data_IF_750976225956
#
_entry.id   IF_750976225956
#
_cell.length_a   1.000
_cell.length_b   1.000
_cell.length_c   1.000
_cell.angle_alpha   90.00
_cell.angle_beta   90.00
_cell.angle_gamma   90.00
#
_symmetry.space_group_name_H-M   'P 1'
#
loop_
_entity.id
_entity.type
_entity.pdbx_description
1 polymer ?
#
# COMPACT_ATOMS: atom_id res chain seq x y z
N UNK A 1 10.47 -82.04 -28.21
CA UNK A 1 11.85 -81.70 -26.96
C UNK A 1 11.62 -80.67 -25.40
N UNK A 2 11.00 -81.68 -24.77
CA UNK A 2 11.40 -81.56 -23.30
C UNK A 2 12.03 -80.54 -22.91
N UNK A 3 11.68 -79.66 -21.67
CA UNK A 3 11.69 -79.89 -20.50
C UNK A 3 10.65 -78.91 -19.60
N UNK A 4 10.00 -79.43 -18.79
CA UNK A 4 9.75 -79.44 -17.04
C UNK A 4 9.98 -78.28 -16.57
N UNK A 5 9.68 -78.22 -14.97
CA UNK A 5 9.02 -78.08 -13.95
C UNK A 5 9.68 -76.83 -13.34
N UNK A 6 9.08 -75.64 -12.75
CA UNK A 6 9.07 -75.55 -10.89
C UNK A 6 8.16 -74.98 -10.56
N UNK A 7 7.55 -75.33 -9.10
CA UNK A 7 6.76 -74.84 -8.10
C UNK A 7 7.28 -73.83 -7.46
N UNK A 8 6.68 -72.88 -7.08
CA UNK A 8 7.17 -72.11 -5.83
C UNK A 8 6.12 -71.11 -5.22
N UNK A 9 5.40 -72.04 -3.92
CA UNK A 9 4.60 -70.91 -3.13
C UNK A 9 5.09 -69.74 -2.37
N UNK A 10 4.88 -69.10 -2.47
CA UNK A 10 5.09 -68.18 -1.55
C UNK A 10 4.37 -67.17 -0.67
N UNK A 11 3.28 -67.27 0.16
CA UNK A 11 2.50 -66.24 1.18
C UNK A 11 3.12 -65.43 1.76
N UNK A 12 3.02 -63.98 1.43
CA UNK A 12 2.72 -63.44 3.00
C UNK A 12 2.26 -61.58 2.78
N UNK A 13 1.17 -61.80 3.75
CA UNK A 13 0.48 -60.42 4.34
C UNK A 13 0.78 -59.28 3.52
N UNK A 14 -0.97 -59.13 3.97
CA UNK A 14 -1.38 -57.81 3.54
C UNK A 14 -0.99 -56.73 4.78
N UNK A 15 -0.14 -55.45 4.76
CA UNK A 15 -0.28 -54.72 5.90
C UNK A 15 -1.51 -53.48 5.58
N UNK A 16 -2.07 -53.23 6.43
CA UNK A 16 -2.94 -51.71 6.11
C UNK A 16 -2.03 -50.92 6.95
N UNK A 17 -1.92 -49.96 6.39
CA UNK A 17 -1.50 -48.94 6.87
C UNK A 17 -2.64 -47.74 7.34
N UNK A 18 -3.23 -48.08 8.50
CA UNK A 18 -4.02 -46.92 8.98
C UNK A 18 -2.92 -46.17 9.31
N UNK A 19 -2.59 -44.77 8.61
CA UNK A 19 -1.97 -43.56 8.86
C UNK A 19 -3.13 -42.43 10.03
N UNK A 20 -2.35 -42.46 11.11
CA UNK A 20 -3.49 -41.43 12.00
C UNK A 20 -3.30 -40.15 11.07
N UNK A 21 -5.16 -39.50 11.11
CA UNK A 21 -5.04 -38.62 10.60
C UNK A 21 -5.34 -37.60 11.55
N UNK A 22 -3.62 -36.65 11.49
CA UNK A 22 -3.57 -35.73 12.27
C UNK A 22 -4.17 -34.36 11.43
N UNK A 23 -5.49 -34.74 12.14
CA UNK A 23 -6.23 -33.33 12.49
C UNK A 23 -5.39 -32.63 13.36
N UNK A 24 -4.26 -31.97 13.05
CA UNK A 24 -3.89 -30.77 13.24
C UNK A 24 -4.54 -29.85 12.75
N UNK A 25 -5.62 -28.77 13.96
CA UNK A 25 -5.96 -27.51 14.07
C UNK A 25 -4.65 -26.79 13.46
N UNK A 26 -4.47 -26.60 12.40
CA UNK A 26 -3.42 -25.56 11.49
C UNK A 26 -4.03 -24.30 12.28
N UNK A 27 -3.52 -23.90 13.31
CA UNK A 27 -3.55 -22.88 14.05
C UNK A 27 -2.28 -22.16 12.60
N UNK A 28 -3.23 -21.40 11.95
CA UNK A 28 -1.93 -20.55 10.79
C UNK A 28 -2.40 -19.36 11.78
N UNK A 29 -0.74 -19.49 12.27
CA UNK A 29 -0.28 -18.63 13.00
C UNK A 29 0.16 -17.17 11.46
N UNK A 30 -0.40 -16.38 11.54
CA UNK A 30 -0.47 -15.35 10.51
C UNK A 30 0.94 -14.98 10.11
N UNK A 31 1.42 -15.51 9.32
CA UNK A 31 2.82 -15.29 8.76
C UNK A 31 2.72 -13.70 8.20
N UNK A 32 3.24 -12.95 9.46
CA UNK A 32 3.74 -11.72 8.86
C UNK A 32 4.96 -11.45 8.42
N UNK A 33 4.75 -11.12 7.41
CA UNK A 33 5.64 -11.07 6.65
C UNK A 33 6.96 -9.69 7.30
N UNK A 34 8.20 -10.11 7.10
CA UNK A 34 8.96 -8.45 7.53
C UNK A 34 8.58 -7.31 7.03
N UNK A 35 9.02 -6.16 7.83
CA UNK A 35 8.50 -4.97 7.52
C UNK A 35 9.48 -4.52 6.52
N UNK A 36 8.37 -4.05 5.56
CA UNK A 36 9.07 -3.34 4.21
C UNK A 36 9.75 -2.18 4.32
N UNK A 37 8.57 -0.99 5.33
CA UNK A 37 9.01 0.13 5.34
C UNK A 37 9.98 0.52 6.36
N UNK A 38 10.46 1.80 6.58
CA UNK A 38 10.95 2.43 7.63
C UNK A 38 10.07 3.72 7.79
N UNK A 39 9.62 4.35 9.08
CA UNK A 39 9.05 5.53 9.26
C UNK A 39 9.83 6.53 9.34
N UNK A 40 9.38 7.76 8.56
CA UNK A 40 10.09 8.94 8.01
C UNK A 40 9.11 10.17 8.33
N UNK A 41 10.17 11.31 8.40
CA UNK A 41 9.39 12.66 8.56
C UNK A 41 8.63 12.58 7.28
N UNK A 42 7.57 13.67 7.40
CA UNK A 42 6.53 13.91 5.88
C UNK A 42 8.29 14.15 4.44
N UNK A 43 9.04 15.56 5.41
CA UNK A 43 10.40 15.54 4.03
C UNK A 43 10.66 14.17 3.55
N UNK A 44 10.74 13.55 3.94
CA UNK A 44 11.40 12.29 3.66
C UNK A 44 10.24 11.25 2.94
N UNK A 45 9.18 11.00 3.04
CA UNK A 45 8.02 10.74 2.50
C UNK A 45 7.05 11.06 1.54
N UNK A 46 6.77 12.28 1.57
CA UNK A 46 6.20 13.19 0.20
C UNK A 46 6.61 13.06 -1.04
N UNK A 47 5.58 13.43 -1.99
CA UNK A 47 6.30 13.22 -3.44
C UNK A 47 5.74 14.65 -4.32
N UNK A 48 5.79 15.69 -3.19
CA UNK A 48 5.16 17.02 -3.66
C UNK A 48 5.86 17.96 -4.71
N UNK A 49 7.36 17.60 -4.65
CA UNK A 49 8.13 18.41 -4.89
C UNK A 49 8.72 17.57 -6.45
N UNK A 50 9.37 18.23 -7.60
CA UNK A 50 10.26 17.84 -8.81
C UNK A 50 9.12 18.46 -9.64
N UNK A 51 8.53 17.98 -10.85
CA UNK A 51 7.18 18.25 -11.60
C UNK A 51 6.23 17.56 -11.74
N UNK A 52 4.77 17.47 -11.86
CA UNK A 52 3.63 17.12 -12.13
C UNK A 52 3.55 16.29 -12.70
N UNK A 53 2.73 15.01 -12.84
CA UNK A 53 2.75 14.05 -14.07
C UNK A 53 3.13 12.79 -13.63
N UNK A 54 4.01 12.14 -12.64
CA UNK A 54 3.97 10.93 -11.96
C UNK A 54 3.63 10.65 -10.65
N UNK A 55 2.82 11.16 -9.87
CA UNK A 55 2.73 11.29 -8.39
C UNK A 55 2.51 9.86 -8.03
N UNK A 56 1.72 9.22 -8.86
CA UNK A 56 1.20 7.76 -8.31
C UNK A 56 2.71 6.69 -8.61
N UNK A 57 3.16 7.33 -9.63
CA UNK A 57 4.38 6.00 -9.73
C UNK A 57 5.90 6.61 -8.64
N UNK A 58 5.86 7.78 -7.98
CA UNK A 58 6.43 8.05 -7.22
C UNK A 58 6.08 7.74 -5.82
N UNK A 59 4.08 7.49 -5.52
CA UNK A 59 4.22 7.26 -4.16
C UNK A 59 4.57 6.10 -4.10
N UNK A 60 3.86 4.89 -5.04
CA UNK A 60 4.18 3.62 -4.87
C UNK A 60 5.54 3.10 -5.33
N UNK A 61 6.91 3.86 -5.65
CA UNK A 61 8.14 3.89 -5.08
C UNK A 61 8.63 4.50 -3.65
N UNK A 62 7.81 4.97 -2.97
CA UNK A 62 8.15 5.30 -1.49
C UNK A 62 7.21 4.06 -0.47
N UNK A 63 6.53 3.61 -1.39
CA UNK A 63 5.49 2.36 -0.27
C UNK A 63 5.18 0.98 -1.24
N UNK A 64 6.81 0.73 -1.46
CA UNK A 64 6.65 -0.59 -2.12
C UNK A 64 5.52 -1.90 -1.63
N UNK A 65 4.73 -2.09 -1.23
CA UNK A 65 3.53 -2.61 -0.54
C UNK A 65 3.56 -4.03 -1.56
N UNK A 66 3.62 -4.86 -1.43
CA UNK A 66 3.48 -6.28 -2.11
C UNK A 66 1.93 -6.29 -2.18
N UNK A 67 1.08 -5.89 -3.12
CA UNK A 67 -0.30 -5.95 -3.74
C UNK A 67 -0.54 -6.93 -3.50
N UNK A 68 0.36 -8.33 -4.19
CA UNK A 68 -0.03 -9.44 -4.12
C UNK A 68 -0.94 -10.51 -2.84
N UNK A 69 -0.24 -9.51 -2.00
CA UNK A 69 -0.32 -10.57 -0.40
C UNK A 69 -0.31 -9.32 0.58
N UNK A 70 -2.12 -8.58 0.40
CA UNK A 70 -2.10 -7.74 1.62
C UNK A 70 -2.25 -8.16 2.99
N UNK A 71 -2.55 -9.65 2.81
CA UNK A 71 -3.05 -10.35 4.12
C UNK A 71 -1.60 -10.29 5.15
N UNK A 72 -0.43 -10.24 4.62
CA UNK A 72 0.61 -10.78 5.05
C UNK A 72 1.68 -9.02 5.50
N UNK A 73 1.34 -8.58 4.69
CA UNK A 73 1.66 -6.77 5.44
C UNK A 73 1.87 -6.90 7.05
N UNK A 74 3.41 -6.37 7.49
CA UNK A 74 3.35 -6.28 8.80
C UNK A 74 2.20 -5.44 9.42
N UNK A 75 1.91 -5.58 10.88
CA UNK A 75 1.58 -4.40 11.64
C UNK A 75 2.24 -3.24 11.56
N UNK A 76 3.70 -2.75 11.38
CA UNK A 76 3.99 -1.09 11.43
C UNK A 76 3.95 -1.42 9.62
N UNK A 77 4.41 -1.87 8.78
CA UNK A 77 3.64 -1.23 7.67
C UNK A 77 2.51 -0.46 7.46
N UNK A 78 1.56 -1.38 8.01
CA UNK A 78 0.03 -1.03 8.23
C UNK A 78 0.33 -0.01 8.90
N UNK A 79 0.76 0.72 10.09
CA UNK A 79 1.01 1.73 10.79
C UNK A 79 1.34 2.72 10.31
N UNK A 80 2.60 2.69 9.32
CA UNK A 80 3.44 3.62 8.30
C UNK A 80 2.26 4.06 7.83
N UNK A 81 1.59 3.12 6.65
CA UNK A 81 0.96 3.92 5.53
C UNK A 81 -0.53 4.40 6.21
N UNK A 82 -0.76 4.36 7.24
CA UNK A 82 -1.69 4.77 7.98
C UNK A 82 -1.53 6.49 8.32
N UNK A 83 -0.78 6.07 8.91
CA UNK A 83 -0.15 7.68 9.33
C UNK A 83 0.65 8.48 8.22
N UNK A 84 0.95 8.06 7.56
CA UNK A 84 1.10 8.79 5.96
C UNK A 84 0.05 9.51 5.40
N UNK A 85 -1.25 9.02 5.49
CA UNK A 85 -2.75 9.21 5.08
C UNK A 85 -2.68 10.10 5.52
N UNK A 86 -2.79 10.24 7.21
CA UNK A 86 -3.24 11.36 7.74
C UNK A 86 -2.10 12.65 8.21
N UNK A 87 -1.03 12.22 7.69
CA UNK A 87 -0.31 13.44 7.69
C UNK A 87 0.01 14.39 6.74
N UNK A 88 -0.22 13.10 5.13
CA UNK A 88 -0.60 13.74 3.91
C UNK A 88 -2.02 14.38 4.00
N UNK A 89 -3.25 14.44 4.70
CA UNK A 89 -3.98 14.86 5.30
C UNK A 89 -3.85 16.16 5.88
N UNK A 90 -3.12 16.39 6.68
CA UNK A 90 -2.88 17.46 7.54
C UNK A 90 -1.93 18.41 7.02
N UNK A 91 -1.02 17.82 5.93
CA UNK A 91 -0.01 18.81 5.37
C UNK A 91 -1.25 19.11 3.92
N UNK A 92 -2.50 18.93 3.59
CA UNK A 92 -3.23 19.46 3.07
C UNK A 92 -4.20 20.67 3.73
N UNK A 93 -4.65 20.07 4.83
CA UNK A 93 -5.76 21.31 5.24
C UNK A 93 -5.24 22.02 7.07
N UNK A 94 -4.63 21.28 7.19
CA UNK A 94 -3.95 22.00 8.88
C UNK A 94 -3.14 22.81 8.56
N UNK A 95 -2.47 23.99 9.71
CA UNK A 95 -2.61 25.27 9.67
C UNK A 95 -0.55 25.18 9.24
N UNK A 96 -0.24 26.12 8.38
CA UNK A 96 1.05 25.91 7.62
C UNK A 96 0.84 24.83 6.53
N UNK A 97 0.02 24.13 6.20
CA UNK A 97 -0.18 23.19 5.60
C UNK A 97 -0.35 23.93 3.47
N UNK A 98 -0.70 23.16 2.87
CA UNK A 98 -1.02 23.47 1.52
C UNK A 98 -2.01 24.54 0.97
N UNK A 99 -2.77 24.76 1.89
CA UNK A 99 -4.07 25.80 2.08
C UNK A 99 -3.43 26.97 2.27
N UNK A 100 -3.06 27.39 3.32
CA UNK A 100 -1.85 28.23 3.79
C UNK A 100 -0.65 28.54 2.95
N UNK A 101 -0.33 27.96 2.75
CA UNK A 101 1.04 28.00 1.93
C UNK A 101 0.71 29.16 0.41
N UNK A 102 -0.31 28.22 -0.05
CA UNK A 102 -0.63 28.43 -1.50
C UNK A 102 -1.66 30.27 -1.47
N UNK A 103 -2.80 30.13 -0.06
CA UNK A 103 -3.06 31.48 -0.06
C UNK A 103 -1.77 32.50 0.25
N UNK A 104 -0.91 32.19 1.06
CA UNK A 104 0.11 33.07 1.25
C UNK A 104 1.32 33.52 -0.02
N UNK A 105 0.99 32.87 -0.55
CA UNK A 105 1.99 33.17 -2.39
C UNK A 105 0.84 33.73 -2.94
N UNK A 106 -0.34 34.06 -2.85
CA UNK A 106 -1.66 35.13 -3.11
C UNK A 106 -2.21 34.43 -4.48
N UNK A 107 -2.31 33.21 -3.59
CA UNK A 107 -3.03 31.76 -4.29
C UNK A 107 -2.93 31.36 -5.72
N UNK A 108 -3.94 30.57 -6.13
CA UNK A 108 -3.20 30.06 -7.70
C UNK A 108 -3.00 30.27 -8.64
N UNK A 109 -3.11 31.54 -8.99
CA UNK A 109 -2.43 32.56 -9.81
C UNK A 109 -1.57 33.04 -10.02
N UNK A 110 -1.36 33.14 -8.71
CA UNK A 110 0.81 33.09 -8.54
C UNK A 110 1.58 32.68 -9.22
N UNK A 111 2.48 32.52 -9.29
CA UNK A 111 3.86 31.57 -9.58
C UNK A 111 3.82 30.85 -8.95
N UNK A 112 4.20 30.86 -7.90
CA UNK A 112 4.53 30.37 -6.54
C UNK A 112 3.30 29.71 -5.82
N UNK A 113 2.16 30.30 -5.87
CA UNK A 113 0.84 29.26 -5.90
C UNK A 113 0.48 27.96 -6.38
N UNK A 114 0.75 28.23 -7.73
CA UNK A 114 0.49 27.40 -9.11
C UNK A 114 1.84 26.34 -8.66
N UNK A 115 3.05 26.80 -8.39
CA UNK A 115 3.44 25.25 -8.09
C UNK A 115 3.43 24.43 -6.88
N UNK A 116 3.06 25.51 -6.12
CA UNK A 116 2.13 24.72 -4.31
C UNK A 116 0.96 23.92 -4.88
N UNK A 117 0.08 24.51 -5.62
CA UNK A 117 -1.18 23.76 -6.14
C UNK A 117 -0.46 22.98 -7.07
N UNK A 118 0.31 21.97 -7.78
CA UNK A 118 0.50 21.56 -8.55
C UNK A 118 1.37 20.18 -7.31
N UNK A 119 2.01 20.79 -6.24
CA UNK A 119 2.33 19.81 -4.88
C UNK A 119 1.25 19.41 -4.18
N UNK A 120 0.37 20.33 -4.19
CA UNK A 120 -0.86 19.57 -3.33
C UNK A 120 -1.74 18.80 -3.94
N UNK A 121 -1.62 18.84 -5.41
CA UNK A 121 -2.35 17.64 -6.45
C UNK A 121 -1.42 16.58 -6.13
N UNK A 122 -0.19 16.47 -5.98
CA UNK A 122 0.64 15.05 -5.48
C UNK A 122 0.09 14.58 -4.19
N UNK A 123 0.43 15.64 -3.29
CA UNK A 123 0.13 14.69 -1.93
C UNK A 123 -1.19 14.50 -1.94
N UNK A 124 -2.25 14.89 -2.70
CA UNK A 124 -3.37 14.02 -2.68
C UNK A 124 -3.06 12.87 -3.44
N UNK A 125 -2.48 12.33 -4.18
CA UNK A 125 -1.98 11.21 -4.87
C UNK A 125 -1.66 10.58 -3.65
N UNK A 126 -0.91 10.86 -2.93
CA UNK A 126 -0.01 10.24 -1.96
C UNK A 126 -0.75 9.73 -0.86
N UNK A 127 -1.92 11.17 -0.21
CA UNK A 127 -2.78 10.42 0.56
C UNK A 127 -3.92 9.14 0.11
N UNK A 128 -4.71 9.68 -1.05
CA UNK A 128 -5.71 8.75 -1.38
C UNK A 128 -4.78 7.75 -1.45
N UNK A 129 -3.52 7.22 -1.95
CA UNK A 129 -2.82 5.83 -3.02
C UNK A 129 -2.74 4.97 -0.74
N UNK A 130 -2.54 6.18 -0.08
CA UNK A 130 -1.63 4.88 1.43
C UNK A 130 -2.91 4.98 2.05
N UNK A 131 -4.33 5.55 1.50
CA UNK A 131 -5.77 5.04 2.12
C UNK A 131 -6.60 4.35 1.56
N UNK A 132 -6.47 3.92 0.01
CA UNK A 132 -6.36 2.59 -0.62
C UNK A 132 -5.88 1.47 -0.24
N UNK A 133 -4.21 1.85 0.16
CA UNK A 133 -3.69 0.91 0.67
C UNK A 133 -4.31 0.17 1.87
N UNK A 134 -3.80 1.42 2.75
CA UNK A 134 -4.56 1.09 4.23
C UNK A 134 -6.04 0.15 4.26
N UNK A 135 -6.73 0.41 3.69
CA UNK A 135 -8.24 -0.18 3.62
C UNK A 135 -7.74 -1.32 3.11
N UNK A 136 -7.49 -1.96 1.62
CA UNK A 136 -7.40 -3.35 1.60
C UNK A 136 -6.37 -4.11 2.26
N UNK A 137 -5.40 -4.09 2.57
CA UNK A 137 -4.65 -4.48 3.97
C UNK A 137 -5.82 -4.92 4.62
N UNK A 138 -6.48 -3.60 5.66
CA UNK A 138 -7.29 -3.99 6.68
C UNK A 138 -8.50 -5.01 6.27
N UNK A 139 -9.07 -5.29 5.14
CA UNK A 139 -10.05 -6.15 4.48
C UNK A 139 -9.14 -7.09 4.32
N UNK A 140 -8.02 -7.34 3.89
CA UNK A 140 -7.46 -8.40 3.67
C UNK A 140 -7.16 -9.15 5.06
N UNK A 141 -6.74 -8.25 6.06
CA UNK A 141 -6.65 -8.74 7.25
C UNK A 141 -7.63 -8.89 8.59
N UNK A 142 -9.07 -9.27 7.60
CA UNK A 142 -10.15 -9.35 8.33
C UNK A 142 -11.26 -7.97 8.67
N UNK A 143 -10.65 -7.18 8.57
CA UNK A 143 -11.77 -5.71 9.07
C UNK A 143 -12.51 -5.66 7.64
N UNK A 144 -13.38 -6.33 7.67
CA UNK A 144 -14.77 -6.04 6.69
C UNK A 144 -15.03 -4.59 6.46
N UNK A 145 -15.66 -3.66 7.38
CA UNK A 145 -16.37 -2.25 7.28
C UNK A 145 -15.11 -1.32 6.86
N UNK A 146 -14.03 -1.37 6.42
CA UNK A 146 -12.51 -0.73 6.19
C UNK A 146 -13.49 -0.53 4.43
N UNK A 147 -14.07 -1.95 4.31
CA UNK A 147 -14.61 -1.89 2.41
C UNK A 147 -15.41 -1.17 1.95
N UNK A 148 -16.49 -0.72 2.98
CA UNK A 148 -17.39 0.55 2.50
C UNK A 148 -17.10 1.19 1.53
N UNK A 149 -15.54 1.89 2.12
CA UNK A 149 -14.85 3.13 2.02
C UNK A 149 -14.14 3.03 0.37
N UNK A 150 -13.83 1.80 0.32
CA UNK A 150 -13.19 1.51 -0.92
C UNK A 150 -13.07 2.37 -2.23
N UNK A 151 -14.03 2.03 -2.67
CA UNK A 151 -14.86 2.21 -4.08
C UNK A 151 -14.67 4.24 -4.04
N UNK A 152 -15.25 4.62 -2.88
CA UNK A 152 -15.28 6.18 -2.83
C UNK A 152 -13.48 6.48 -2.77
N UNK A 153 -12.87 5.52 -2.00
CA UNK A 153 -11.43 5.99 -2.09
C UNK A 153 -10.74 5.81 -3.79
N UNK A 154 -10.50 4.79 -4.13
CA UNK A 154 -10.29 4.52 -5.50
C UNK A 154 -10.59 5.55 -6.58
N UNK A 155 -11.89 6.10 -6.73
CA UNK A 155 -12.10 7.09 -7.46
C UNK A 155 -11.88 8.27 -7.39
N UNK A 156 -11.99 8.54 -5.89
CA UNK A 156 -11.05 9.96 -5.71
C UNK A 156 -9.56 10.36 -6.05
N UNK A 157 -8.78 8.64 -5.95
CA UNK A 157 -7.38 8.71 -5.94
C UNK A 157 -7.55 8.59 -7.88
N UNK A 158 -8.47 7.90 -8.49
CA UNK A 158 -8.48 7.83 -10.22
C UNK A 158 -8.41 9.68 -10.84
N UNK A 159 -9.10 10.04 -10.11
CA UNK A 159 -9.67 11.88 -10.58
C UNK A 159 -8.09 12.52 -9.92
N UNK A 160 -7.81 12.13 -8.41
CA UNK A 160 -6.34 13.14 -8.62
C UNK A 160 -4.80 12.97 -9.53
N UNK A 161 -5.30 11.61 -9.66
CA UNK A 161 -3.98 11.05 -10.70
C UNK A 161 -4.23 11.92 -11.89
N UNK A 162 -5.52 12.07 -12.83
CA UNK A 162 -5.34 12.54 -13.91
C UNK A 162 -5.22 13.94 -13.47
N UNK A 163 -5.45 14.57 -12.81
CA UNK A 163 -5.29 16.14 -12.33
C UNK A 163 -3.45 16.28 -12.30
N UNK A 164 -3.14 15.10 -11.45
CA UNK A 164 -1.58 15.60 -11.56
C UNK A 164 -1.12 15.31 -13.21
N UNK A 165 -1.91 14.04 -13.98
CA UNK A 165 -1.23 14.07 -15.39
C UNK A 165 -1.38 15.40 -16.06
N UNK A 166 -2.30 15.65 -15.51
CA UNK A 166 -2.72 17.05 -16.71
C UNK A 166 -1.67 17.99 -16.24
N UNK A 167 -0.90 18.42 -14.80
CA UNK A 167 -0.13 18.92 -14.52
C UNK A 167 1.60 18.36 -15.12
N UNK A 168 1.65 17.66 -15.87
CA UNK A 168 2.70 17.08 -16.61
C UNK A 168 3.77 18.05 -17.06
N UNK A 169 5.08 17.78 -16.70
CA UNK A 169 6.28 19.42 -16.73
C UNK A 169 6.19 20.48 -15.91
N UNK A 170 5.01 20.66 -15.01
CA UNK A 170 5.07 21.94 -14.24
C UNK A 170 5.46 21.70 -13.23
N UNK A 171 6.24 23.12 -12.76
CA UNK A 171 7.41 22.54 -11.73
C UNK A 171 6.10 22.52 -10.62
N UNK A 172 6.51 21.46 -9.67
CA UNK A 172 5.85 21.25 -8.08
C UNK A 172 6.93 21.64 -7.11
N UNK A 173 6.35 21.98 -6.30
CA UNK A 173 6.98 22.35 -4.46
C UNK A 173 6.38 22.17 -3.59
N UNK A 174 6.55 21.53 -2.81
CA UNK A 174 6.46 21.15 -1.78
C UNK A 174 6.54 22.08 -0.59
N UNK A 175 5.95 21.96 0.64
CA UNK A 175 6.00 22.58 1.84
C UNK A 175 7.27 22.29 2.76
N UNK A 176 7.13 23.10 3.63
CA UNK A 176 7.60 22.81 5.04
C UNK A 176 6.63 22.10 6.39
N UNK A 177 6.46 20.63 6.32
CA UNK A 177 5.59 20.49 7.46
C UNK A 177 5.76 19.46 8.12
N UNK A 178 5.70 19.33 9.82
CA UNK A 178 5.81 18.64 10.34
C UNK A 178 5.11 16.96 10.48
N UNK A 179 5.53 15.78 10.77
CA UNK A 179 4.43 15.08 11.03
C UNK A 179 5.83 13.76 11.02
N UNK A 180 5.35 12.57 11.43
CA UNK A 180 6.35 11.30 11.16
C UNK A 180 5.39 10.01 10.88
N UNK A 181 5.67 9.37 10.01
CA UNK A 181 4.84 8.20 10.01
C UNK A 181 5.12 7.25 10.83
#
# INVERSE_FOLDING_TARGET
MQFSNLAILFSLSVATLAAPIDTAKRATTKATSASVLTAGDYSTFQVSDGVGGDALAEVNAKFPIDTSNFAGVSAADLAIITKAAQISEDAEVGTGGFNDAIDAAGGTSSTAGAALQVGKIKNKVLKLQTDVLRIQIQTAQGNAESSSELATQQKKLATNVALDAAQAGKTSKSISFSGTD
#
